data_IF_948296582496
#
_entry.id   IF_948296582496
#
_cell.length_a   1.000
_cell.length_b   1.000
_cell.length_c   1.000
_cell.angle_alpha   90.00
_cell.angle_beta   90.00
_cell.angle_gamma   90.00
#
_symmetry.space_group_name_H-M   'P 1'
#
loop_
_entity.id
_entity.type
_entity.pdbx_description
1 polymer ?
#
# COMPACT_ATOMS: atom_id res chain seq x y z
N UNK A 1 -6.42 -48.65 -30.62
CA UNK A 1 -7.24 -48.84 -29.86
C UNK A 1 -7.74 -47.81 -29.04
N UNK A 2 -8.36 -47.16 -30.08
CA UNK A 2 -10.11 -46.67 -30.32
C UNK A 2 -10.59 -46.92 -28.45
N UNK A 3 -11.49 -45.88 -28.25
CA UNK A 3 -12.48 -45.02 -29.39
C UNK A 3 -13.28 -43.78 -28.69
N UNK A 4 -13.92 -43.02 -29.65
CA UNK A 4 -14.75 -41.45 -29.36
C UNK A 4 -16.23 -42.72 -28.66
N UNK A 5 -17.39 -41.78 -28.02
CA UNK A 5 -17.88 -41.23 -28.68
C UNK A 5 -18.53 -40.37 -28.47
N UNK A 6 -19.58 -38.88 -28.91
CA UNK A 6 -20.47 -38.19 -28.87
C UNK A 6 -22.13 -38.96 -28.51
N UNK A 7 -22.88 -39.02 -28.42
CA UNK A 7 -24.08 -38.48 -29.09
C UNK A 7 -24.83 -37.62 -28.31
N UNK A 8 -25.04 -36.32 -29.49
CA UNK A 8 -26.27 -36.00 -30.06
C UNK A 8 -27.91 -36.07 -29.30
N UNK A 9 -28.25 -34.73 -30.11
CA UNK A 9 -29.37 -34.32 -29.86
C UNK A 9 -31.18 -34.89 -30.19
N UNK A 10 -31.85 -34.57 -29.94
CA UNK A 10 -33.26 -34.51 -30.65
C UNK A 10 -34.51 -35.76 -30.03
N UNK A 11 -35.92 -35.26 -29.82
CA UNK A 11 -36.72 -33.93 -29.70
C UNK A 11 -38.18 -34.64 -29.31
N UNK A 12 -38.66 -33.71 -29.44
CA UNK A 12 -40.82 -33.54 -29.48
C UNK A 12 -40.81 -33.16 -27.83
N UNK A 13 -41.78 -32.30 -27.33
CA UNK A 13 -43.18 -31.99 -28.19
C UNK A 13 -44.26 -30.80 -27.50
N UNK A 14 -44.81 -30.50 -28.93
CA UNK A 14 -45.62 -29.06 -28.71
C UNK A 14 -46.65 -29.57 -27.55
N UNK A 15 -47.24 -28.53 -26.54
CA UNK A 15 -48.98 -27.89 -26.60
C UNK A 15 -48.76 -26.42 -25.73
N UNK A 16 -49.43 -25.46 -26.43
CA UNK A 16 -50.32 -24.43 -25.43
C UNK A 16 -51.20 -25.07 -25.65
N UNK A 17 -52.53 -24.29 -24.48
CA UNK A 17 -52.80 -23.21 -24.57
C UNK A 17 -53.55 -22.35 -23.14
N UNK A 18 -53.45 -21.30 -22.76
CA UNK A 18 -54.37 -20.24 -21.83
C UNK A 18 -55.15 -21.49 -20.73
N UNK A 19 -55.09 -20.38 -19.89
CA UNK A 19 -56.06 -19.60 -19.14
C UNK A 19 -56.14 -18.80 -17.49
N UNK A 20 -56.61 -17.91 -17.66
CA UNK A 20 -56.74 -17.19 -16.28
C UNK A 20 -56.00 -16.61 -14.98
N UNK A 21 -55.76 -14.92 -15.38
CA UNK A 21 -56.53 -14.23 -14.30
C UNK A 21 -56.15 -13.83 -13.13
N UNK A 22 -55.74 -12.47 -12.79
CA UNK A 22 -55.94 -11.75 -11.41
C UNK A 22 -55.31 -12.30 -10.23
N UNK A 23 -53.97 -10.81 -10.54
CA UNK A 23 -53.06 -10.89 -9.19
C UNK A 23 -52.38 -9.60 -9.29
N UNK A 24 -52.47 -8.01 -9.07
CA UNK A 24 -52.23 -6.84 -9.10
C UNK A 24 -50.70 -6.94 -7.74
N UNK A 25 -49.81 -6.48 -7.87
CA UNK A 25 -48.87 -6.25 -7.36
C UNK A 25 -47.32 -5.87 -7.56
N UNK A 26 -47.03 -5.05 -8.44
CA UNK A 26 -45.96 -4.01 -8.20
C UNK A 26 -44.66 -4.15 -9.22
N UNK A 27 -44.18 -3.17 -9.91
CA UNK A 27 -43.11 -2.95 -10.98
C UNK A 27 -41.65 -3.63 -9.91
N UNK A 28 -41.15 -4.34 -10.62
CA UNK A 28 -39.73 -4.87 -9.88
C UNK A 28 -38.40 -3.41 -10.38
N UNK A 29 -37.53 -3.29 -10.31
CA UNK A 29 -36.57 -2.52 -10.48
C UNK A 29 -36.41 -0.87 -9.71
N UNK A 30 -36.02 -0.92 -8.30
CA UNK A 30 -35.84 0.38 -7.73
C UNK A 30 -34.54 -0.64 -6.33
N UNK A 31 -33.96 -1.37 -6.65
CA UNK A 31 -33.87 -1.98 -5.67
C UNK A 31 -32.22 -1.83 -5.38
N UNK A 32 -31.52 -2.03 -6.47
CA UNK A 32 -30.03 -2.15 -6.79
C UNK A 32 -29.46 -0.72 -6.27
N UNK A 33 -29.75 0.31 -5.80
CA UNK A 33 -29.32 1.19 -5.49
C UNK A 33 -28.68 1.76 -4.47
N UNK A 34 -29.54 1.65 -3.11
CA UNK A 34 -29.93 1.22 -1.74
C UNK A 34 -29.00 0.47 -1.34
N UNK A 35 -28.36 -0.30 -1.79
CA UNK A 35 -27.66 -1.32 -1.15
C UNK A 35 -26.00 -1.25 -0.93
N UNK A 36 -25.50 -0.10 -1.88
CA UNK A 36 -24.03 -0.41 -1.60
C UNK A 36 -24.08 0.50 -0.91
N UNK A 37 -24.66 1.75 -1.06
CA UNK A 37 -24.78 3.29 0.33
C UNK A 37 -24.89 2.53 1.44
N UNK A 38 -25.37 1.64 1.71
CA UNK A 38 -25.53 0.54 3.76
C UNK A 38 -24.12 0.23 3.89
N UNK A 39 -23.64 -0.45 2.51
CA UNK A 39 -22.25 -1.06 2.98
C UNK A 39 -21.36 -0.32 2.84
N UNK A 40 -21.19 0.81 2.50
CA UNK A 40 -20.21 2.05 2.57
C UNK A 40 -20.52 2.36 3.93
N UNK A 41 -21.36 3.05 4.02
CA UNK A 41 -21.62 3.59 5.64
C UNK A 41 -21.25 2.57 6.40
N UNK A 42 -21.53 1.25 6.67
CA UNK A 42 -21.16 0.09 7.70
C UNK A 42 -19.49 0.25 7.72
N UNK A 43 -18.86 0.33 6.58
CA UNK A 43 -17.32 -0.05 6.27
C UNK A 43 -16.60 1.67 7.17
N UNK A 44 -17.25 2.33 6.43
CA UNK A 44 -16.84 3.86 7.57
C UNK A 44 -17.03 3.66 8.75
N UNK A 45 -18.51 3.35 9.29
CA UNK A 45 -18.04 2.98 10.97
C UNK A 45 -17.41 2.16 11.63
N UNK A 46 -17.12 0.79 10.70
CA UNK A 46 -15.81 0.27 11.16
C UNK A 46 -14.66 0.60 11.60
N UNK A 47 -14.50 1.85 10.73
CA UNK A 47 -12.76 2.31 10.40
C UNK A 47 -13.30 3.44 11.94
N UNK A 48 -14.02 4.51 11.83
CA UNK A 48 -14.07 5.26 12.72
C UNK A 48 -13.49 4.41 14.34
N UNK A 49 -14.44 3.31 14.50
CA UNK A 49 -14.16 2.58 15.59
C UNK A 49 -12.98 2.23 15.35
N UNK A 50 -12.33 1.66 14.85
CA UNK A 50 -10.67 1.32 14.70
C UNK A 50 -10.36 2.25 15.12
N UNK A 51 -10.00 3.74 14.91
CA UNK A 51 -9.81 5.23 14.95
C UNK A 51 -9.56 5.24 16.06
N UNK A 52 -11.09 5.13 16.78
CA UNK A 52 -10.84 5.54 17.92
C UNK A 52 -10.35 4.74 18.99
N UNK A 53 -10.13 3.40 18.73
CA UNK A 53 -9.65 2.38 19.50
C UNK A 53 -7.54 2.59 19.58
N UNK A 54 -7.66 3.44 18.21
CA UNK A 54 -6.27 4.02 17.80
C UNK A 54 -5.29 4.64 18.20
N UNK A 55 -6.86 5.90 18.72
CA UNK A 55 -6.39 7.18 19.42
C UNK A 55 -6.22 6.91 20.85
N UNK A 56 -6.80 6.13 21.60
CA UNK A 56 -6.61 5.40 22.79
C UNK A 56 -5.79 4.86 23.28
N UNK A 57 -4.84 4.46 22.01
CA UNK A 57 -3.63 3.49 21.69
C UNK A 57 -2.39 4.83 22.22
N UNK A 58 -2.82 5.72 21.28
CA UNK A 58 -2.05 6.74 21.24
C UNK A 58 -1.76 7.19 22.96
N UNK A 59 -2.45 7.55 23.80
CA UNK A 59 -2.37 8.73 24.93
C UNK A 59 -0.98 7.54 25.76
N UNK A 60 -0.66 6.30 25.20
CA UNK A 60 0.74 5.60 25.61
C UNK A 60 1.48 5.00 25.30
N UNK A 61 1.73 5.57 24.02
CA UNK A 61 2.80 5.92 22.93
C UNK A 61 3.39 7.25 23.12
N UNK A 62 4.99 7.20 23.18
CA UNK A 62 6.37 8.08 22.72
C UNK A 62 6.73 7.88 21.46
N UNK A 63 6.26 8.91 20.24
CA UNK A 63 6.93 8.55 18.93
C UNK A 63 8.29 9.05 19.39
N UNK A 64 8.83 8.81 18.32
CA UNK A 64 10.42 8.93 17.87
C UNK A 64 10.91 10.51 17.94
N UNK A 65 9.87 10.94 17.43
CA UNK A 65 9.85 12.25 16.94
C UNK A 65 9.23 13.17 18.21
N UNK A 66 9.88 13.90 19.19
CA UNK A 66 9.72 15.00 19.94
C UNK A 66 8.50 15.72 20.11
N UNK A 67 7.51 15.88 20.52
CA UNK A 67 6.26 16.68 20.91
C UNK A 67 6.59 18.40 20.54
N UNK A 68 7.99 18.65 20.87
CA UNK A 68 8.22 20.09 20.16
C UNK A 68 8.33 20.43 18.88
N UNK A 69 9.36 19.19 18.34
CA UNK A 69 9.58 19.29 16.93
C UNK A 69 7.84 19.46 16.35
N UNK A 70 6.65 18.56 16.58
CA UNK A 70 5.99 18.15 15.78
C UNK A 70 4.73 19.66 16.63
N UNK A 71 5.14 20.57 17.45
CA UNK A 71 4.64 21.57 17.84
C UNK A 71 5.15 22.67 16.73
N UNK A 72 6.53 22.47 16.31
CA UNK A 72 7.34 23.69 15.42
C UNK A 72 6.58 23.74 14.45
N UNK A 73 6.56 22.53 13.74
CA UNK A 73 6.14 22.60 11.98
C UNK A 73 4.50 22.62 12.10
N UNK A 74 3.90 22.10 13.50
CA UNK A 74 2.17 22.72 13.34
C UNK A 74 2.25 24.00 13.18
N UNK A 75 2.74 24.85 13.93
CA UNK A 75 2.81 26.56 14.45
C UNK A 75 3.10 26.72 12.91
N UNK A 76 4.85 26.71 12.17
CA UNK A 76 4.89 26.99 11.39
C UNK A 76 3.98 26.62 10.18
N UNK A 77 2.62 25.85 9.52
CA UNK A 77 1.59 25.92 9.26
C UNK A 77 0.23 26.51 9.49
N UNK A 78 0.34 26.89 10.78
CA UNK A 78 -0.42 27.68 11.48
C UNK A 78 -1.50 27.09 11.62
N UNK A 79 -1.52 25.85 11.98
CA UNK A 79 -2.33 25.10 13.18
C UNK A 79 -1.72 24.50 14.76
N UNK A 80 -2.66 25.28 15.42
CA UNK A 80 -2.28 24.97 16.60
C UNK A 80 -3.53 23.82 17.46
N UNK A 81 -2.77 22.88 17.96
CA UNK A 81 -3.56 21.63 18.45
C UNK A 81 -3.04 21.41 20.00
N UNK A 82 -3.91 21.23 20.96
CA UNK A 82 -3.63 20.96 22.06
C UNK A 82 -4.36 19.54 22.80
N UNK A 83 -4.86 18.61 21.49
CA UNK A 83 -4.95 17.34 22.07
C UNK A 83 -3.07 16.64 21.50
N UNK A 84 -2.68 15.84 22.66
CA UNK A 84 -1.38 15.03 22.48
C UNK A 84 -1.29 14.43 21.53
N UNK A 85 -2.81 13.55 21.93
CA UNK A 85 -2.66 12.01 20.86
C UNK A 85 -2.69 12.62 19.37
N UNK A 86 -3.32 13.88 18.78
CA UNK A 86 -3.67 14.48 17.45
C UNK A 86 -2.00 14.55 17.48
N UNK A 87 -0.75 15.21 17.96
CA UNK A 87 0.30 16.03 17.82
C UNK A 87 1.02 14.37 17.56
N UNK A 88 1.05 13.19 18.56
CA UNK A 88 1.67 11.41 18.39
C UNK A 88 0.87 10.78 17.03
N UNK A 89 -0.16 11.36 17.01
CA UNK A 89 -0.90 10.82 15.86
C UNK A 89 0.12 10.95 14.09
N UNK A 90 0.30 12.56 14.22
CA UNK A 90 0.80 12.87 13.42
C UNK A 90 2.44 13.24 12.88
N UNK A 91 3.31 12.57 14.37
CA UNK A 91 4.60 12.25 14.57
C UNK A 91 4.59 10.67 14.58
N UNK A 92 3.97 9.40 14.70
CA UNK A 92 3.83 8.87 14.02
C UNK A 92 4.32 8.34 12.38
N UNK A 93 2.29 9.23 12.29
CA UNK A 93 2.31 9.16 10.31
C UNK A 93 3.73 9.81 9.67
N UNK A 94 4.09 10.81 10.21
CA UNK A 94 5.44 10.91 9.52
C UNK A 94 6.47 10.12 9.78
N UNK A 95 6.63 9.32 10.88
CA UNK A 95 7.75 8.14 11.11
C UNK A 95 7.54 7.23 9.92
N UNK A 96 6.35 6.33 10.08
CA UNK A 96 5.74 5.50 9.32
C UNK A 96 6.22 6.05 7.64
N UNK A 97 5.88 7.04 7.36
CA UNK A 97 6.13 7.91 5.76
C UNK A 97 7.72 7.50 5.51
N UNK A 98 8.40 8.24 6.29
CA UNK A 98 10.30 7.80 6.52
C UNK A 98 10.45 6.26 6.50
N UNK A 99 9.94 5.57 7.21
CA UNK A 99 10.40 4.03 7.21
C UNK A 99 9.93 3.56 6.01
N UNK A 100 9.14 3.38 5.36
CA UNK A 100 8.51 3.21 3.88
C UNK A 100 9.81 3.55 3.32
N UNK A 101 9.40 4.47 2.61
CA UNK A 101 10.62 5.47 2.04
C UNK A 101 11.68 4.57 2.18
N UNK A 102 12.78 4.69 3.38
CA UNK A 102 13.77 3.91 3.53
C UNK A 102 13.73 2.43 3.59
N UNK A 103 13.09 1.90 3.85
CA UNK A 103 12.46 0.34 3.51
C UNK A 103 12.95 -0.27 2.04
N UNK A 104 12.26 0.98 1.49
CA UNK A 104 12.12 1.25 -0.78
C UNK A 104 14.02 1.10 -0.52
N UNK A 105 14.47 2.33 -0.40
CA UNK A 105 15.44 2.68 -0.63
C UNK A 105 16.89 1.73 -0.21
N UNK A 106 16.33 1.01 1.00
CA UNK A 106 17.15 -0.58 1.59
C UNK A 106 16.91 -1.05 0.06
N UNK A 107 15.89 -1.51 -0.54
CA UNK A 107 15.78 -2.17 -1.20
C UNK A 107 16.66 -2.14 -2.56
N UNK A 108 16.44 -1.18 -3.01
CA UNK A 108 17.47 -0.98 -4.14
C UNK A 108 19.00 -0.46 -3.46
N UNK A 109 19.32 -0.03 -2.32
CA UNK A 109 20.53 -0.42 -1.84
C UNK A 109 21.55 -1.89 -1.64
N UNK A 110 20.43 -2.86 -1.38
CA UNK A 110 20.87 -3.86 -1.30
C UNK A 110 20.70 -4.79 -2.56
N UNK A 111 20.03 -4.70 -3.37
CA UNK A 111 20.19 -4.87 -4.86
C UNK A 111 21.14 -4.46 -5.75
N UNK A 112 21.65 -3.25 -5.73
CA UNK A 112 22.71 -2.73 -6.14
C UNK A 112 23.98 -3.46 -5.89
N UNK A 113 24.20 -3.65 -4.24
CA UNK A 113 25.39 -4.05 -3.78
C UNK A 113 25.11 -5.89 -3.51
N UNK A 114 24.34 -6.59 -4.31
CA UNK A 114 24.39 -7.62 -4.47
C UNK A 114 24.60 -8.34 -6.05
N UNK A 115 23.76 -7.18 -6.43
CA UNK A 115 24.27 -7.34 -7.86
C UNK A 115 25.62 -6.50 -8.74
N UNK A 116 26.17 -6.30 -8.13
CA UNK A 116 27.87 -5.66 -8.51
C UNK A 116 28.10 -7.11 -8.60
N UNK A 117 28.83 -7.14 -10.17
CA UNK A 117 29.29 -8.34 -10.43
C UNK A 117 30.41 -8.52 -9.58
N UNK A 118 30.70 -9.99 -9.00
CA UNK A 118 32.00 -10.80 -8.59
C UNK A 118 33.11 -10.35 -9.75
N UNK A 119 33.05 -9.45 -10.10
CA UNK A 119 34.87 -9.23 -10.68
C UNK A 119 36.12 -9.88 -10.69
N UNK A 120 35.77 -9.72 -9.28
CA UNK A 120 37.25 -10.18 -8.35
C UNK A 120 36.74 -11.65 -7.89
N UNK A 121 35.97 -12.46 -8.17
CA UNK A 121 35.86 -13.73 -8.03
C UNK A 121 37.35 -14.52 -9.01
N UNK A 122 36.69 -13.33 -10.57
CA UNK A 122 37.72 -14.12 -11.46
C UNK A 122 39.20 -14.19 -11.16
N UNK A 123 39.54 -13.36 -10.76
CA UNK A 123 40.94 -12.82 -10.71
C UNK A 123 41.80 -13.67 -9.22
N UNK A 124 41.63 -14.77 -8.39
CA UNK A 124 41.63 -15.29 -7.06
C UNK A 124 42.16 -13.97 -5.99
N UNK A 125 42.16 -12.74 -6.30
CA UNK A 125 42.40 -11.88 -5.30
C UNK A 125 41.95 -11.34 -4.20
N UNK A 126 40.65 -11.75 -4.20
CA UNK A 126 39.94 -11.40 -3.58
C UNK A 126 39.76 -11.48 -2.30
N UNK A 127 41.36 -10.57 -1.14
CA UNK A 127 41.34 -10.72 -0.02
C UNK A 127 40.04 -10.89 1.03
N UNK A 128 40.13 -11.34 1.86
CA UNK A 128 38.65 -11.28 3.38
C UNK A 128 38.27 -9.82 3.52
N UNK A 129 38.85 -9.08 2.98
CA UNK A 129 38.79 -7.80 3.12
C UNK A 129 37.22 -6.88 2.60
N UNK A 130 37.16 -7.94 0.83
CA UNK A 130 36.37 -7.59 -0.41
C UNK A 130 35.20 -8.73 0.12
N UNK A 131 34.53 -9.18 1.00
CA UNK A 131 33.72 -9.81 1.60
C UNK A 131 32.79 -9.30 2.58
N UNK A 132 33.41 -8.11 3.20
CA UNK A 132 33.39 -7.93 4.65
C UNK A 132 32.47 -6.14 4.14
N UNK A 133 33.02 -5.77 2.94
CA UNK A 133 32.18 -4.31 1.93
C UNK A 133 30.58 -5.09 1.51
N UNK A 134 30.57 -5.80 0.82
CA UNK A 134 29.65 -6.58 0.76
C UNK A 134 28.46 -6.77 1.26
N UNK A 135 28.68 -6.85 2.58
CA UNK A 135 27.79 -7.11 4.13
C UNK A 135 27.82 -5.69 4.52
N UNK A 136 27.91 -4.32 4.50
CA UNK A 136 27.66 -3.23 4.31
C UNK A 136 27.09 -2.38 3.75
N UNK A 137 25.89 -2.66 3.27
CA UNK A 137 24.65 -1.77 2.81
C UNK A 137 24.74 0.11 2.95
N UNK A 138 25.19 0.61 1.90
CA UNK A 138 25.33 1.97 2.06
C UNK A 138 23.93 2.61 1.14
N UNK A 139 23.56 3.65 1.87
CA UNK A 139 22.24 4.63 1.21
C UNK A 139 23.01 5.62 0.43
N UNK A 140 22.77 5.24 -0.90
CA UNK A 140 23.53 6.55 -1.39
C UNK A 140 21.95 7.53 -2.40
N UNK A 141 22.46 8.19 -2.99
CA UNK A 141 21.56 9.11 -4.31
C UNK A 141 21.11 8.46 -4.87
N UNK A 142 21.90 7.27 -5.48
CA UNK A 142 20.79 6.56 -7.02
C UNK A 142 19.64 6.02 -6.21
N UNK A 143 19.73 4.97 -4.84
CA UNK A 143 18.88 4.27 -4.30
C UNK A 143 17.44 5.27 -3.87
N UNK A 144 18.16 6.44 -3.17
CA UNK A 144 16.94 7.29 -2.42
C UNK A 144 16.48 7.85 -3.98
N UNK A 145 16.98 8.04 -4.82
CA UNK A 145 16.40 8.74 -6.12
C UNK A 145 15.28 7.88 -7.09
N UNK A 146 15.88 6.53 -6.92
CA UNK A 146 15.08 5.52 -7.42
C UNK A 146 13.62 5.27 -6.26
N UNK A 147 13.27 5.15 -5.24
CA UNK A 147 12.67 5.36 -4.36
C UNK A 147 11.35 6.27 -4.33
N UNK A 148 12.25 7.83 -4.25
CA UNK A 148 11.53 8.49 -4.28
C UNK A 148 10.48 8.66 -5.43
N UNK A 149 11.16 8.67 -6.82
CA UNK A 149 10.18 8.52 -8.04
C UNK A 149 9.54 7.51 -8.15
N UNK A 150 9.23 6.66 -7.21
CA UNK A 150 8.04 5.80 -7.07
C UNK A 150 6.69 6.51 -6.34
N UNK A 151 6.95 7.58 -5.53
CA UNK A 151 6.51 8.22 -5.08
C UNK A 151 6.10 9.84 -5.72
N UNK A 152 6.59 9.81 -6.77
CA UNK A 152 6.56 10.55 -7.90
C UNK A 152 7.54 12.55 -7.43
N UNK A 153 8.43 11.94 -6.92
CA UNK A 153 9.32 13.01 -6.35
C UNK A 153 10.46 12.65 -7.09
N UNK A 154 10.80 14.08 -8.03
CA UNK A 154 11.91 14.22 -8.63
C UNK A 154 13.63 14.20 -8.22
N UNK A 155 14.47 13.83 -8.03
CA UNK A 155 15.46 13.95 -7.39
C UNK A 155 16.92 14.09 -7.91
N UNK A 156 16.62 14.09 -9.17
CA UNK A 156 17.81 14.51 -9.93
C UNK A 156 18.84 15.52 -9.93
N UNK A 157 20.37 14.88 -9.14
CA UNK A 157 21.13 15.90 -9.22
C UNK A 157 22.42 15.78 -9.87
N UNK A 158 23.20 16.80 -10.42
CA UNK A 158 23.84 16.44 -11.82
C UNK A 158 25.41 15.80 -10.62
N UNK A 159 26.20 14.82 -11.38
CA UNK A 159 27.57 14.45 -10.83
C UNK A 159 28.37 15.62 -10.71
N UNK A 160 28.60 16.29 -11.37
CA UNK A 160 29.07 17.41 -11.47
C UNK A 160 28.22 18.75 -12.14
N UNK A 161 29.15 19.92 -11.70
CA UNK A 161 28.48 21.44 -12.12
C UNK A 161 29.82 21.56 -13.23
N UNK A 162 28.93 21.69 -14.54
CA UNK A 162 29.84 22.35 -16.02
C UNK A 162 29.84 23.95 -16.16
#
# INVERSE_FOLDING_TARGET
MSDAPTPQAEASGSTQPASNAAGAGAPPDAAGANQTHTRREEELARKDRTLAEFMLMLDEYEPVIPAEVTDYYLQQVGFECHDVRLKRLISLAAQKFIADIASDAFQHARLRTNAAPSRLKATGFAGTSARNDRTRTVLTMDDLSAALGEYGINTKKPDFYL
#
